data_IF_059562535795
#
_entry.id   IF_059562535795
#
_cell.length_a   1.000
_cell.length_b   1.000
_cell.length_c   1.000
_cell.angle_alpha   90.00
_cell.angle_beta   90.00
_cell.angle_gamma   90.00
#
_symmetry.space_group_name_H-M   'P 1'
#
loop_
_entity.id
_entity.type
_entity.pdbx_description
1 polymer ?
#
# COMPACT_ATOMS: atom_id res chain seq x y z
N UNK A 1 -23.61 6.19 18.30
CA UNK A 1 -23.63 6.19 16.93
C UNK A 1 -24.40 6.46 15.56
N UNK A 2 -23.63 7.02 15.31
CA UNK A 2 -23.68 7.91 13.88
C UNK A 2 -25.30 7.01 12.82
N UNK A 3 -26.09 7.13 13.40
CA UNK A 3 -27.26 6.48 12.63
C UNK A 3 -27.74 7.13 11.24
N UNK A 4 -27.09 7.64 10.21
CA UNK A 4 -27.66 7.89 8.91
C UNK A 4 -26.64 7.96 7.73
N UNK A 5 -25.75 7.26 7.71
CA UNK A 5 -24.45 7.24 6.45
C UNK A 5 -25.63 6.40 5.51
N UNK A 6 -26.04 6.61 4.16
CA UNK A 6 -26.61 5.71 3.33
C UNK A 6 -25.81 4.95 2.68
N UNK A 7 -24.19 4.94 2.81
CA UNK A 7 -23.18 4.02 2.49
C UNK A 7 -22.04 4.12 3.27
N UNK A 8 -21.25 3.12 3.54
CA UNK A 8 -20.08 2.91 4.16
C UNK A 8 -18.83 2.59 2.81
N UNK A 9 -17.32 3.14 3.54
CA UNK A 9 -16.74 2.78 2.65
C UNK A 9 -15.99 0.85 3.39
N UNK A 10 -16.05 0.50 1.54
CA UNK A 10 -16.61 -0.97 1.75
C UNK A 10 -14.45 -1.44 0.74
N UNK A 11 -14.76 -1.20 -0.56
CA UNK A 11 -13.40 -1.62 -0.89
C UNK A 11 -13.05 -0.64 -1.92
N UNK A 12 -11.50 -0.59 -1.79
CA UNK A 12 -10.89 0.20 -3.25
C UNK A 12 -11.17 -0.91 -4.04
N UNK A 13 -11.17 -1.00 -5.47
CA UNK A 13 -11.01 -1.37 -6.63
C UNK A 13 -10.26 -1.26 -7.58
N UNK A 14 -8.97 -2.18 -8.27
CA UNK A 14 -8.38 -2.15 -9.26
C UNK A 14 -9.13 -2.77 -10.20
N UNK A 15 -8.80 -2.15 -11.97
CA UNK A 15 -9.23 -2.57 -12.80
C UNK A 15 -7.99 -3.40 -13.27
N UNK A 16 -8.34 -4.65 -13.56
CA UNK A 16 -6.66 -5.62 -14.39
C UNK A 16 -7.30 -6.54 -14.94
N UNK A 17 -6.06 -6.46 -15.96
CA UNK A 17 -6.43 -7.37 -17.39
C UNK A 17 -6.59 -8.95 -17.10
N UNK A 18 -5.91 -9.48 -16.17
CA UNK A 18 -5.98 -10.68 -15.77
C UNK A 18 -5.80 -10.85 -14.28
N UNK A 19 -7.19 -11.42 -13.92
CA UNK A 19 -7.62 -11.47 -12.55
C UNK A 19 -6.87 -12.46 -12.27
N UNK A 20 -6.34 -13.58 -12.59
CA UNK A 20 -5.31 -14.52 -12.28
C UNK A 20 -4.03 -14.41 -12.08
N UNK A 21 -3.31 -13.55 -12.99
CA UNK A 21 -2.35 -12.80 -12.69
C UNK A 21 -2.40 -11.85 -11.41
N UNK A 22 -3.30 -11.05 -11.24
CA UNK A 22 -3.00 -9.99 -10.23
C UNK A 22 -3.89 -10.86 -9.04
N UNK A 23 -4.66 -11.83 -8.44
CA UNK A 23 -4.11 -12.51 -7.68
C UNK A 23 -3.54 -12.99 -6.85
N UNK A 24 -2.43 -13.97 -7.99
CA UNK A 24 -1.14 -14.21 -7.57
C UNK A 24 0.03 -13.12 -7.01
N UNK A 25 -0.25 -12.29 -7.59
CA UNK A 25 0.78 -11.25 -7.27
C UNK A 25 0.23 -10.52 -5.90
N UNK A 26 -1.02 -10.33 -5.42
CA UNK A 26 -1.30 -9.67 -4.49
C UNK A 26 -1.44 -10.80 -3.24
N UNK A 27 -1.61 -12.11 -3.69
CA UNK A 27 -1.53 -13.30 -2.39
C UNK A 27 -0.34 -13.72 -2.38
N UNK A 28 0.59 -13.66 -3.18
CA UNK A 28 1.62 -14.73 -2.99
C UNK A 28 3.19 -13.48 -2.68
N UNK A 29 2.96 -12.60 -3.48
CA UNK A 29 3.92 -11.04 -3.28
C UNK A 29 3.63 -9.83 -1.85
N UNK A 30 2.11 -9.71 -2.06
CA UNK A 30 1.91 -8.62 -0.97
C UNK A 30 1.46 -9.28 0.10
N UNK A 31 1.07 -10.91 0.08
CA UNK A 31 0.54 -11.41 1.65
C UNK A 31 -0.94 -11.10 2.10
N UNK A 32 -1.94 -10.88 0.54
CA UNK A 32 -3.20 -10.37 1.20
C UNK A 32 -3.84 -11.71 0.89
N UNK A 33 -4.81 -11.59 1.49
CA UNK A 33 -5.92 -12.88 2.00
C UNK A 33 -7.19 -12.79 1.30
N UNK A 34 -7.29 -13.44 0.28
CA UNK A 34 -8.97 -13.30 -0.29
C UNK A 34 -10.13 -13.62 0.83
N UNK A 35 -10.75 -12.98 0.66
CA UNK A 35 -11.93 -12.96 1.42
C UNK A 35 -12.91 -13.82 0.63
N UNK A 36 -13.37 -13.08 -0.98
CA UNK A 36 -14.67 -13.67 -1.87
C UNK A 36 -13.64 -13.30 -3.00
N UNK A 37 -13.78 -14.50 -3.75
CA UNK A 37 -13.58 -15.26 -5.01
C UNK A 37 -14.42 -15.21 -5.81
N UNK A 38 -14.97 -14.39 -6.61
CA UNK A 38 -16.14 -15.15 -7.67
C UNK A 38 -15.45 -14.94 -9.74
N UNK A 39 -14.37 -15.27 -9.26
CA UNK A 39 -14.01 -15.57 -11.01
C UNK A 39 -13.43 -14.23 -11.35
N UNK A 40 -14.29 -13.49 -11.67
CA UNK A 40 -13.85 -12.20 -12.39
C UNK A 40 -13.56 -10.92 -11.63
N UNK A 41 -14.26 -10.93 -10.48
CA UNK A 41 -13.80 -9.95 -9.37
C UNK A 41 -12.98 -10.62 -7.74
N UNK A 42 -12.28 -10.22 -7.19
CA UNK A 42 -12.01 -11.01 -5.92
C UNK A 42 -11.19 -9.94 -5.10
N UNK A 43 -12.42 -10.09 -3.97
CA UNK A 43 -12.36 -8.91 -2.84
C UNK A 43 -11.22 -9.45 -1.45
N UNK A 44 -10.22 -9.08 -1.08
CA UNK A 44 -9.23 -9.17 0.29
C UNK A 44 -9.76 -9.01 1.18
N UNK A 45 -9.47 -9.02 2.40
CA UNK A 45 -10.14 -8.79 3.84
C UNK A 45 -9.19 -7.35 4.24
N UNK A 46 -8.54 -6.69 3.36
CA UNK A 46 -7.89 -5.78 3.57
C UNK A 46 -9.15 -4.70 3.36
N UNK A 47 -10.14 -4.45 2.55
CA UNK A 47 -10.44 -3.74 1.91
C UNK A 47 -9.97 -3.25 0.40
N UNK A 48 -8.52 -3.82 -0.06
CA UNK A 48 -8.51 -4.42 -1.52
C UNK A 48 -9.66 -5.01 -2.37
N UNK A 49 -9.65 -5.07 -3.68
CA UNK A 49 -10.35 -6.17 -4.23
C UNK A 49 -9.54 -5.97 -6.43
N UNK A 50 -10.05 -6.62 -6.65
CA UNK A 50 -9.23 -6.58 -7.68
C UNK A 50 -10.46 -7.03 -8.93
N UNK A 51 -10.98 -6.54 -9.94
CA UNK A 51 -11.95 -6.67 -11.41
C UNK A 51 -11.41 -7.04 -12.66
N UNK A 52 -12.01 -8.00 -13.15
CA UNK A 52 -11.55 -7.66 -14.92
C UNK A 52 -12.14 -6.74 -15.27
N UNK A 53 -11.22 -6.09 -16.09
CA UNK A 53 -11.03 -4.72 -16.58
C UNK A 53 -12.06 -4.33 -17.85
N UNK A 54 -11.88 -5.63 -18.66
CA UNK A 54 -12.64 -5.41 -20.03
C UNK A 54 -14.47 -5.43 -19.54
N UNK A 55 -14.57 -6.66 -18.92
CA UNK A 55 -15.79 -6.89 -18.01
C UNK A 55 -16.39 -6.07 -17.38
N UNK A 56 -15.62 -5.15 -16.24
CA UNK A 56 -15.97 -4.28 -15.59
C UNK A 56 -16.26 -2.53 -16.41
N UNK A 57 -15.72 -2.60 -17.47
CA UNK A 57 -15.89 -1.61 -18.19
C UNK A 57 -17.28 -1.81 -19.07
N UNK A 58 -17.33 -3.04 -19.41
CA UNK A 58 -18.47 -3.24 -20.09
C UNK A 58 -19.74 -3.02 -19.28
N UNK A 59 -19.59 -3.51 -17.85
CA UNK A 59 -20.66 -3.73 -16.65
C UNK A 59 -20.97 -1.77 -16.58
N UNK A 60 -20.10 -1.35 -16.71
CA UNK A 60 -19.78 0.13 -16.09
C UNK A 60 -20.41 2.06 -17.00
N UNK A 61 -19.62 1.03 -18.57
CA UNK A 61 -19.96 2.10 -19.40
C UNK A 61 -20.82 1.79 -20.75
N UNK A 62 -20.71 0.53 -20.86
CA UNK A 62 -21.21 -0.63 -22.01
C UNK A 62 -20.78 -0.58 -23.24
N UNK A 63 -18.85 -0.41 -22.77
CA UNK A 63 -18.34 -0.57 -23.79
C UNK A 63 -16.84 -1.06 -23.25
N UNK A 64 -16.55 -2.34 -23.84
CA UNK A 64 -15.66 -3.31 -23.47
C UNK A 64 -14.18 -3.26 -24.44
N UNK A 65 -13.99 -1.84 -24.61
CA UNK A 65 -12.92 -1.58 -25.13
C UNK A 65 -11.65 -1.50 -23.83
N UNK A 66 -10.89 -2.54 -25.18
CA UNK A 66 -9.59 -2.53 -23.86
C UNK A 66 -8.91 -0.98 -23.45
N UNK A 67 -8.34 -0.64 -22.31
CA UNK A 67 -7.68 0.80 -21.83
C UNK A 67 -6.86 0.16 -21.09
N UNK A 68 -5.70 1.46 -20.86
CA UNK A 68 -5.08 1.73 -20.05
C UNK A 68 -5.29 1.06 -18.56
N UNK A 69 -5.32 0.41 -17.89
CA UNK A 69 -6.37 0.44 -16.05
C UNK A 69 -5.37 0.60 -15.40
N UNK A 70 -3.84 1.30 -15.90
CA UNK A 70 -2.79 1.54 -14.84
C UNK A 70 -3.42 3.16 -14.06
N UNK A 71 -2.81 3.25 -12.81
CA UNK A 71 -3.09 3.83 -12.12
C UNK A 71 -1.59 5.11 -11.78
N UNK A 72 -0.52 4.26 -12.50
CA UNK A 72 0.60 5.26 -12.20
C UNK A 72 1.30 6.30 -11.50
N UNK A 73 0.08 7.70 -11.59
CA UNK A 73 0.51 8.69 -11.34
C UNK A 73 0.14 9.55 -10.28
N UNK A 74 -1.52 8.86 -10.25
CA UNK A 74 -2.44 9.41 -9.39
C UNK A 74 -3.06 8.76 -8.83
N UNK A 75 -3.20 7.69 -8.45
CA UNK A 75 -3.39 6.73 -7.32
C UNK A 75 -1.98 5.85 -6.80
N UNK A 76 -1.93 5.69 -5.35
CA UNK A 76 -1.07 4.62 -4.90
C UNK A 76 -2.18 4.02 -3.73
N UNK A 77 -1.81 2.34 -3.79
CA UNK A 77 -2.04 2.11 -2.40
C UNK A 77 -0.92 1.90 -1.33
N UNK A 78 -1.39 2.38 -0.30
CA UNK A 78 -0.33 2.37 0.79
C UNK A 78 -0.48 1.35 2.06
N UNK A 79 0.95 0.80 2.07
CA UNK A 79 1.25 -0.32 2.58
C UNK A 79 2.08 -0.06 4.17
N UNK A 80 2.39 -0.72 5.06
CA UNK A 80 3.75 -0.42 5.90
C UNK A 80 4.23 -1.52 6.05
N UNK A 81 5.64 -1.17 6.78
CA UNK A 81 6.39 -2.76 6.93
C UNK A 81 6.97 -2.23 7.91
N UNK A 82 7.86 -3.32 8.93
CA UNK A 82 8.53 -2.93 9.90
C UNK A 82 9.98 -3.60 9.29
N UNK A 83 9.81 -3.85 8.27
CA UNK A 83 11.42 -4.41 8.12
C UNK A 83 11.58 -3.93 6.82
N UNK A 84 11.79 -2.54 6.53
CA UNK A 84 12.27 -2.39 5.27
C UNK A 84 13.06 -3.02 4.00
N UNK A 85 14.26 -3.60 4.72
CA UNK A 85 15.15 -4.70 4.09
C UNK A 85 14.82 -5.65 3.11
N UNK A 86 13.71 -6.58 4.14
CA UNK A 86 12.94 -7.72 3.73
C UNK A 86 12.21 -7.60 3.04
N UNK A 87 11.29 -6.26 2.82
CA UNK A 87 10.40 -5.96 2.01
C UNK A 87 11.41 -5.63 0.60
N UNK A 88 12.30 -4.79 0.73
CA UNK A 88 13.09 -4.21 -0.75
C UNK A 88 13.12 -6.09 -1.23
N UNK A 89 14.05 -6.67 -0.76
CA UNK A 89 14.36 -8.30 -1.11
C UNK A 89 13.59 -9.03 -1.90
N UNK A 90 12.24 -9.28 -1.40
CA UNK A 90 10.55 -9.93 -1.58
C UNK A 90 10.42 -9.18 -2.93
N UNK A 91 10.60 -7.89 -2.78
CA UNK A 91 10.07 -6.83 -3.82
C UNK A 91 11.01 -7.01 -5.39
N UNK A 92 12.24 -6.94 -5.06
CA UNK A 92 13.38 -7.52 -6.32
C UNK A 92 13.45 -8.82 -6.38
N UNK A 93 13.28 -9.50 -5.50
CA UNK A 93 12.95 -11.27 -6.00
C UNK A 93 11.84 -11.55 -6.89
N UNK A 94 10.53 -10.49 -6.79
CA UNK A 94 9.15 -11.02 -7.35
C UNK A 94 9.65 -9.70 -8.75
N UNK A 95 10.55 -9.11 -9.17
CA UNK A 95 10.60 -8.79 -10.31
C UNK A 95 9.97 -7.79 -10.71
N UNK A 96 9.24 -6.95 -9.62
CA UNK A 96 8.81 -5.59 -9.68
C UNK A 96 9.25 -4.01 -10.33
N UNK A 97 8.17 -3.89 -11.08
CA UNK A 97 8.42 -2.29 -11.57
C UNK A 97 8.57 -1.31 -10.72
N UNK A 98 9.80 -1.30 -10.41
CA UNK A 98 10.15 0.21 -9.23
C UNK A 98 10.18 1.33 -9.90
N UNK A 99 8.91 2.07 -9.33
CA UNK A 99 8.82 3.56 -9.33
C UNK A 99 9.72 4.32 -9.05
N UNK A 100 10.76 3.80 -7.89
CA UNK A 100 12.10 4.32 -7.28
C UNK A 100 12.01 3.11 -6.35
N UNK A 101 13.38 3.29 -5.88
CA UNK A 101 14.03 2.01 -4.69
C UNK A 101 13.70 2.39 -3.70
N UNK A 102 14.37 1.40 -2.31
CA UNK A 102 14.45 2.52 -1.29
C UNK A 102 14.97 3.81 -1.13
N UNK A 103 14.12 4.87 -1.09
CA UNK A 103 14.70 6.40 -0.34
C UNK A 103 13.98 6.71 1.07
N UNK A 104 14.58 7.52 1.28
CA UNK A 104 14.12 8.54 3.03
C UNK A 104 13.53 9.33 1.82
N UNK A 105 12.14 9.74 2.45
CA UNK A 105 11.16 10.87 2.87
C UNK A 105 11.63 11.78 3.17
N UNK A 106 10.87 13.13 2.53
CA UNK A 106 11.12 14.51 3.82
C UNK A 106 11.00 14.33 5.25
N UNK A 107 10.17 13.48 5.61
CA UNK A 107 9.29 13.45 6.80
C UNK A 107 10.37 12.29 7.54
N UNK A 108 11.56 11.86 6.74
CA UNK A 108 12.72 10.42 7.32
C UNK A 108 11.81 9.35 7.41
N UNK A 109 10.55 9.01 7.03
CA UNK A 109 10.30 7.48 6.84
C UNK A 109 11.00 6.89 5.37
N UNK A 110 11.27 5.69 5.71
CA UNK A 110 12.30 5.00 4.71
C UNK A 110 10.56 4.46 3.48
N UNK A 111 10.86 4.23 2.50
CA UNK A 111 9.86 4.31 1.63
C UNK A 111 10.21 3.78 0.07
N UNK A 112 9.87 2.46 -0.79
CA UNK A 112 9.36 1.94 -1.72
C UNK A 112 8.28 2.07 -2.69
N UNK A 113 8.58 2.55 -3.59
CA UNK A 113 7.22 2.70 -5.12
C UNK A 113 7.67 1.72 -5.83
N UNK A 114 6.76 1.02 -6.57
CA UNK A 114 6.72 -0.17 -7.54
C UNK A 114 5.06 0.01 -8.06
N UNK A 115 5.25 -1.01 -9.48
CA UNK A 115 3.74 -1.37 -10.08
C UNK A 115 3.46 -2.65 -9.17
N UNK A 116 2.31 -2.69 -9.38
CA UNK A 116 1.64 -4.08 -9.82
C UNK A 116 1.44 -4.59 -11.07
N UNK A 117 1.06 -5.75 -11.56
CA UNK A 117 1.28 -6.49 -13.02
C UNK A 117 0.11 -5.47 -14.10
N UNK A 118 -0.72 -4.71 -14.09
CA UNK A 118 -1.47 -3.79 -14.80
C UNK A 118 -1.06 -2.16 -14.19
N UNK A 119 0.09 -1.93 -13.39
CA UNK A 119 0.50 -0.60 -13.28
C UNK A 119 -0.23 0.33 -12.68
N UNK A 120 -0.55 -0.03 -11.33
CA UNK A 120 -1.26 0.09 -10.01
C UNK A 120 -0.08 0.50 -9.35
N UNK A 121 -0.35 2.03 -8.45
CA UNK A 121 1.04 1.95 -7.89
C UNK A 121 1.00 1.92 -6.07
N UNK A 122 2.23 1.19 -5.97
CA UNK A 122 1.59 0.97 -4.87
C UNK A 122 3.39 1.29 -3.83
N UNK A 123 3.18 2.38 -2.83
CA UNK A 123 4.05 2.06 -1.94
C UNK A 123 3.93 1.21 -0.28
N UNK A 124 4.70 1.11 -0.20
CA UNK A 124 5.16 0.21 1.20
C UNK A 124 6.27 1.39 2.05
N UNK A 125 5.84 2.00 3.10
CA UNK A 125 6.37 2.87 3.66
C UNK A 125 7.09 2.05 5.12
N UNK A 126 7.89 2.41 5.77
CA UNK A 126 8.25 2.21 7.12
C UNK A 126 7.51 2.55 7.94
N UNK A 127 7.26 1.25 9.02
CA UNK A 127 5.71 2.07 9.66
C UNK A 127 6.31 3.02 10.77
N UNK A 128 5.42 4.33 11.01
CA UNK A 128 6.30 5.54 11.59
C UNK A 128 6.66 5.25 13.37
N UNK A 129 6.57 4.38 13.66
CA UNK A 129 6.93 3.59 15.09
C UNK A 129 8.54 2.94 15.12
N UNK A 130 8.46 2.45 13.95
CA UNK A 130 9.40 1.88 13.31
C UNK A 130 10.86 2.84 12.88
N UNK A 131 10.44 4.10 12.28
CA UNK A 131 11.19 4.54 11.81
C UNK A 131 11.42 5.91 13.14
N UNK A 132 10.66 6.28 14.12
CA UNK A 132 11.01 7.05 15.23
C UNK A 132 11.84 5.88 16.27
N UNK A 133 12.08 4.99 16.26
CA UNK A 133 12.93 4.30 16.95
C UNK A 133 13.97 4.10 16.07
N UNK A 134 14.32 4.00 15.01
CA UNK A 134 15.30 3.72 13.79
C UNK A 134 16.66 5.73 14.29
N UNK A 135 15.21 6.36 14.47
CA UNK A 135 15.98 8.02 14.40
C UNK A 135 16.70 7.75 15.94
N UNK A 136 15.39 7.57 17.03
CA UNK A 136 16.20 7.31 18.96
C UNK A 136 17.29 6.57 18.59
N UNK A 137 17.33 5.09 17.82
CA UNK A 137 18.51 4.76 17.76
C UNK A 137 19.69 4.94 17.40
N UNK A 138 19.87 6.31 16.57
CA UNK A 138 20.90 6.94 15.59
C UNK A 138 21.34 8.22 16.68
N UNK A 139 20.55 8.33 18.27
CA UNK A 139 20.64 9.02 18.86
C UNK A 139 20.23 10.46 18.74
N UNK A 140 19.10 10.60 17.99
CA UNK A 140 18.24 12.03 17.87
C UNK A 140 17.68 11.51 19.12
N UNK A 141 17.05 13.41 19.62
CA UNK A 141 16.27 13.20 21.01
C UNK A 141 15.26 13.10 20.37
N UNK A 142 13.86 13.05 21.36
CA UNK A 142 12.56 13.21 21.13
C UNK A 142 12.06 14.63 20.15
N UNK A 143 12.67 15.83 20.56
CA UNK A 143 12.00 16.83 20.43
C UNK A 143 13.05 16.67 18.64
N UNK A 144 13.41 16.39 18.28
CA UNK A 144 14.19 16.59 17.13
C UNK A 144 13.78 15.49 15.89
N UNK A 145 13.34 14.58 16.58
CA UNK A 145 12.31 13.36 15.93
C UNK A 145 11.12 14.12 15.46
N UNK A 146 10.31 14.70 16.62
CA UNK A 146 8.61 14.78 16.54
C UNK A 146 9.27 16.39 14.90
N UNK A 147 10.45 17.02 15.59
CA UNK A 147 10.41 18.17 13.96
C UNK A 147 10.58 17.85 13.12
N UNK A 148 11.80 16.38 12.88
CA UNK A 148 11.95 16.08 11.61
C UNK A 148 10.66 15.18 10.94
N UNK A 149 10.03 14.46 11.96
CA UNK A 149 8.73 13.42 11.14
C UNK A 149 8.10 14.66 10.92
N UNK A 150 7.45 15.50 11.59
CA UNK A 150 6.68 16.32 11.43
C UNK A 150 5.33 15.41 12.20
N UNK A 151 5.77 14.82 13.56
CA UNK A 151 4.91 13.80 13.93
C UNK A 151 4.50 14.61 15.39
N UNK A 152 3.59 14.65 15.54
CA UNK A 152 3.08 15.17 17.04
C UNK A 152 3.79 14.68 18.45
N UNK A 153 4.73 15.97 19.07
CA UNK A 153 5.99 15.26 20.00
C UNK A 153 5.20 14.09 21.07
N UNK A 154 3.74 14.43 21.64
CA UNK A 154 3.33 13.50 22.75
C UNK A 154 3.03 12.52 21.96
N UNK A 155 3.45 11.83 20.63
CA UNK A 155 2.87 10.46 19.83
C UNK A 155 4.33 10.05 20.13
N UNK A 156 5.67 10.76 19.73
CA UNK A 156 6.89 10.70 19.56
C UNK A 156 7.09 9.67 20.95
N UNK A 157 6.88 10.27 22.08
CA UNK A 157 7.19 9.91 23.60
C UNK A 157 6.38 9.06 23.79
N UNK A 158 5.26 9.07 23.35
CA UNK A 158 4.52 7.65 23.44
C UNK A 158 5.28 6.65 23.08
N UNK A 159 5.53 6.74 21.96
CA UNK A 159 6.13 5.27 20.99
C UNK A 159 7.68 5.05 21.94
N UNK A 160 8.58 6.17 21.80
CA UNK A 160 9.68 5.48 22.61
C UNK A 160 9.33 5.24 24.10
N UNK A 161 8.20 5.26 25.09
CA UNK A 161 8.44 5.34 26.35
C UNK A 161 7.78 3.63 25.92
N UNK A 162 6.81 3.18 25.03
CA UNK A 162 6.58 2.04 24.76
C UNK A 162 7.75 0.60 24.17
N UNK A 163 8.63 1.29 23.89
CA UNK A 163 9.70 0.84 23.47
C UNK A 163 11.07 0.14 24.53
N UNK A 164 10.94 0.90 26.32
CA UNK A 164 11.54 0.08 27.05
C UNK A 164 11.12 -1.24 27.62
#
# INVERSE_FOLDING_TARGET
MNENKPFSYHSTVLFVEDVERSKKFYTEVMGEEIELDLGKNVGFKNGLAIWEGEYGRNVIFGDPSGGDYSSKKMLEIYYETEDMAETYEILKSAGVEFVHEVVEQPWRQLTVRFLDPDGHMIEVGERMDVCIGRLAASGETPEMIAESTMMPAEIVNAILANRD
#
